data_IF_125169209425
#
_entry.id   IF_125169209425
#
_cell.length_a   1.000
_cell.length_b   1.000
_cell.length_c   1.000
_cell.angle_alpha   90.00
_cell.angle_beta   90.00
_cell.angle_gamma   90.00
#
_symmetry.space_group_name_H-M   'P 1'
#
loop_
_entity.id
_entity.type
_entity.pdbx_description
1 polymer ?
#
# COMPACT_ATOMS: atom_id res chain seq x y z
N UNK A 1 23.97 0.51 18.46
CA UNK A 1 22.45 0.81 18.19
C UNK A 1 22.58 2.13 16.83
N UNK A 2 22.11 1.57 15.43
CA UNK A 2 22.92 2.87 14.81
C UNK A 2 22.13 3.98 14.31
N UNK A 3 23.22 5.35 14.42
CA UNK A 3 22.45 6.49 14.09
C UNK A 3 22.27 6.27 12.72
N UNK A 4 20.59 5.96 12.75
CA UNK A 4 19.49 6.58 11.51
C UNK A 4 18.82 7.56 11.92
N UNK A 5 18.93 8.61 11.29
CA UNK A 5 17.89 9.52 10.65
C UNK A 5 17.70 10.93 12.06
N UNK A 6 18.10 11.30 12.77
CA UNK A 6 18.19 12.67 13.42
C UNK A 6 18.68 13.59 12.50
N UNK A 7 17.33 14.71 12.11
CA UNK A 7 17.57 15.55 11.50
C UNK A 7 19.12 16.65 12.18
N UNK A 8 19.76 17.21 11.15
CA UNK A 8 21.40 17.71 11.11
C UNK A 8 20.79 19.01 11.96
N UNK A 9 19.99 19.52 12.63
CA UNK A 9 19.36 20.79 13.52
C UNK A 9 19.40 20.40 14.50
N UNK A 10 18.90 19.10 15.28
CA UNK A 10 19.18 18.89 16.34
C UNK A 10 20.31 18.83 16.97
N UNK A 11 20.61 19.22 18.28
CA UNK A 11 21.67 19.60 18.66
C UNK A 11 22.22 18.03 19.59
N UNK A 12 23.30 17.35 19.20
CA UNK A 12 23.45 16.37 19.49
C UNK A 12 24.73 16.50 20.64
N UNK A 13 24.74 15.89 21.52
CA UNK A 13 25.73 16.42 22.66
C UNK A 13 27.22 15.26 22.80
N UNK A 14 28.30 15.83 22.35
CA UNK A 14 29.56 15.33 21.96
C UNK A 14 30.19 14.27 23.06
N UNK A 15 29.68 13.96 24.53
CA UNK A 15 29.74 13.85 25.54
C UNK A 15 29.11 12.13 25.27
N UNK A 16 27.47 12.47 25.10
CA UNK A 16 26.61 10.91 25.24
C UNK A 16 26.65 10.53 23.56
N UNK A 17 26.72 11.30 22.80
CA UNK A 17 26.49 11.28 21.19
C UNK A 17 24.89 10.71 20.94
N UNK A 18 23.96 11.59 21.77
CA UNK A 18 23.14 11.75 21.51
C UNK A 18 22.07 13.03 21.65
N UNK A 19 20.78 12.75 21.75
CA UNK A 19 19.97 14.18 22.09
C UNK A 19 20.24 14.16 23.30
N UNK A 20 20.47 15.66 24.24
CA UNK A 20 20.38 15.88 25.06
C UNK A 20 19.09 15.68 26.02
N UNK A 21 18.63 15.04 27.06
CA UNK A 21 17.26 15.33 28.00
C UNK A 21 17.38 16.89 28.66
N UNK A 22 18.35 17.31 28.84
CA UNK A 22 18.97 18.26 29.89
C UNK A 22 20.19 19.26 28.94
N UNK A 23 19.69 20.09 27.92
CA UNK A 23 20.73 20.83 27.34
C UNK A 23 20.71 21.94 27.88
N UNK A 24 22.33 22.21 27.97
CA UNK A 24 23.65 23.27 28.24
C UNK A 24 24.52 23.48 27.42
N UNK A 25 23.95 25.29 27.49
CA UNK A 25 24.82 25.64 26.63
C UNK A 25 26.18 25.98 27.18
N UNK A 26 27.74 25.33 26.45
CA UNK A 26 28.31 26.08 27.31
C UNK A 26 29.02 27.60 26.46
N UNK A 27 30.20 28.19 27.03
CA UNK A 27 31.04 29.18 26.42
C UNK A 27 31.09 29.20 25.41
N UNK A 28 31.81 27.88 24.99
CA UNK A 28 32.29 27.95 23.71
C UNK A 28 30.78 27.22 22.55
N UNK A 29 29.83 27.90 23.04
CA UNK A 29 28.84 27.34 21.92
C UNK A 29 28.36 26.05 21.90
N UNK A 30 29.19 25.22 22.29
CA UNK A 30 28.54 23.40 22.88
C UNK A 30 27.62 23.82 23.48
N UNK A 31 26.22 22.47 23.15
CA UNK A 31 25.69 22.26 23.69
C UNK A 31 25.81 20.93 24.19
N UNK A 32 25.77 20.62 25.99
CA UNK A 32 26.30 18.71 26.22
C UNK A 32 24.59 18.49 27.08
N UNK A 33 24.41 17.48 27.73
CA UNK A 33 23.99 17.01 28.63
C UNK A 33 24.93 16.98 29.55
N UNK A 34 23.39 17.52 30.80
CA UNK A 34 24.04 18.56 31.74
C UNK A 34 24.44 17.24 32.82
N UNK A 35 23.63 16.06 32.79
CA UNK A 35 24.36 14.75 33.93
C UNK A 35 25.73 14.24 33.46
N UNK A 36 25.98 14.41 32.06
CA UNK A 36 27.28 13.50 31.10
C UNK A 36 28.42 14.82 31.39
N UNK A 37 27.81 16.27 31.42
CA UNK A 37 29.04 17.57 31.41
C UNK A 37 29.41 17.17 33.55
N UNK A 38 28.31 17.42 34.13
CA UNK A 38 28.95 17.24 35.57
C UNK A 38 29.37 16.25 35.70
N UNK A 39 29.38 15.20 35.20
CA UNK A 39 30.22 13.93 35.28
C UNK A 39 31.27 14.05 34.63
N UNK A 40 32.02 14.12 33.59
CA UNK A 40 33.30 14.74 32.96
C UNK A 40 33.87 16.04 33.51
N UNK A 41 33.60 16.96 34.41
CA UNK A 41 33.68 17.68 34.73
C UNK A 41 34.17 17.28 36.22
N UNK A 42 33.50 16.33 37.07
CA UNK A 42 34.27 15.77 38.19
C UNK A 42 35.41 15.20 38.02
N UNK A 43 35.13 14.53 36.91
CA UNK A 43 36.52 12.90 37.07
C UNK A 43 37.11 13.43 36.13
N UNK A 44 37.28 14.85 35.49
CA UNK A 44 38.66 15.43 34.55
C UNK A 44 39.43 16.24 35.24
N UNK A 45 39.20 16.49 36.90
CA UNK A 45 40.18 17.19 38.13
C UNK A 45 40.16 18.71 37.48
N UNK A 46 39.96 19.13 36.25
CA UNK A 46 40.77 20.02 35.47
C UNK A 46 39.55 21.59 35.14
N UNK A 47 38.34 20.94 35.50
CA UNK A 47 37.14 21.69 35.27
C UNK A 47 37.15 22.02 33.70
N UNK A 48 37.28 21.38 32.44
CA UNK A 48 37.70 21.77 31.45
C UNK A 48 36.59 21.24 30.55
N UNK A 49 36.11 21.84 29.38
CA UNK A 49 35.11 21.38 28.02
C UNK A 49 35.73 20.35 27.58
N UNK A 50 34.84 19.24 27.96
CA UNK A 50 35.50 17.51 26.79
C UNK A 50 35.75 17.85 25.04
N UNK A 51 35.07 19.12 24.77
CA UNK A 51 35.34 19.59 23.44
C UNK A 51 36.94 20.72 23.02
N UNK A 52 36.54 21.16 23.71
CA UNK A 52 37.43 22.81 23.50
C UNK A 52 38.45 22.98 24.42
N UNK A 53 38.35 22.10 25.37
CA UNK A 53 39.65 21.50 26.58
C UNK A 53 39.55 23.21 27.32
N UNK A 54 38.60 24.41 26.88
CA UNK A 54 38.82 25.43 27.57
C UNK A 54 38.50 25.23 29.04
N UNK A 55 38.36 26.31 30.29
CA UNK A 55 38.26 26.52 31.78
C UNK A 55 36.64 26.44 31.24
N UNK A 56 35.74 25.92 32.33
CA UNK A 56 34.52 25.74 32.55
C UNK A 56 33.90 25.55 33.93
N UNK A 57 33.63 26.89 34.24
CA UNK A 57 33.24 27.04 35.60
C UNK A 57 31.65 26.23 36.10
N UNK A 58 31.29 25.70 37.26
CA UNK A 58 30.34 24.35 37.09
C UNK A 58 29.21 25.66 36.94
N UNK A 59 28.99 27.55 37.20
CA UNK A 59 28.24 28.15 37.75
C UNK A 59 27.75 28.67 35.95
N UNK A 60 28.35 28.60 35.00
CA UNK A 60 28.11 28.99 33.40
C UNK A 60 27.29 28.13 33.14
N UNK A 61 26.22 26.74 33.97
CA UNK A 61 25.65 26.06 33.46
C UNK A 61 24.10 26.56 33.26
N UNK A 62 23.76 27.29 31.90
CA UNK A 62 22.72 27.94 31.71
C UNK A 62 21.62 27.10 31.15
N UNK A 63 20.46 26.54 31.41
CA UNK A 63 20.09 25.61 30.21
C UNK A 63 19.78 26.42 29.37
N UNK A 64 19.77 25.61 28.00
CA UNK A 64 19.30 26.16 26.79
C UNK A 64 18.22 26.02 26.48
N UNK A 65 17.47 27.12 27.11
CA UNK A 65 15.84 27.19 26.27
C UNK A 65 15.57 27.03 25.31
N UNK A 66 16.50 27.83 24.60
CA UNK A 66 16.18 27.60 22.55
C UNK A 66 16.71 25.88 22.14
N UNK A 67 17.42 24.97 22.76
CA UNK A 67 17.94 23.56 22.67
C UNK A 67 16.47 22.49 22.84
N UNK A 68 15.99 23.12 24.11
CA UNK A 68 14.75 22.74 24.79
C UNK A 68 13.96 22.33 24.12
N UNK A 69 13.51 24.10 23.25
CA UNK A 69 12.25 23.98 22.42
C UNK A 69 12.25 23.18 21.20
N UNK A 70 13.39 23.74 20.55
CA UNK A 70 13.69 22.39 19.62
C UNK A 70 13.57 21.26 19.41
N UNK A 71 14.09 20.64 20.58
CA UNK A 71 13.93 19.41 20.89
C UNK A 71 12.54 18.78 21.49
N UNK A 72 11.88 19.61 21.70
CA UNK A 72 10.56 19.54 22.45
C UNK A 72 9.79 19.10 21.02
N UNK A 73 9.83 20.71 20.06
CA UNK A 73 8.85 20.99 18.94
C UNK A 73 9.31 19.95 18.31
N UNK A 74 10.24 18.88 18.20
CA UNK A 74 10.89 18.19 16.96
C UNK A 74 9.84 16.79 17.89
N UNK A 75 9.83 16.32 19.10
CA UNK A 75 9.28 15.31 19.81
C UNK A 75 7.66 15.21 20.00
N UNK A 76 6.83 16.29 19.62
CA UNK A 76 6.06 16.70 19.81
C UNK A 76 5.49 16.23 17.88
N UNK A 77 5.63 16.96 17.28
CA UNK A 77 6.06 16.48 16.00
C UNK A 77 6.24 15.23 15.20
N UNK A 78 7.12 14.40 16.44
CA UNK A 78 7.62 12.98 15.22
C UNK A 78 6.37 12.63 15.42
N UNK A 79 5.58 12.76 17.10
CA UNK A 79 4.63 11.95 18.11
C UNK A 79 3.14 12.07 17.33
N UNK A 80 3.11 13.57 16.77
CA UNK A 80 1.58 13.59 15.91
C UNK A 80 1.74 12.86 14.21
N UNK A 81 2.94 12.54 14.22
CA UNK A 81 3.30 12.04 12.58
C UNK A 81 2.74 10.79 13.17
N UNK A 82 3.19 10.16 14.26
CA UNK A 82 2.74 8.50 14.35
C UNK A 82 1.71 7.98 14.68
N UNK A 83 1.35 9.32 15.42
CA UNK A 83 -0.05 9.30 15.90
C UNK A 83 -1.20 9.04 14.45
N UNK A 84 -1.03 10.16 13.53
CA UNK A 84 -1.63 10.21 12.14
C UNK A 84 -1.53 8.79 11.47
N UNK A 85 -0.28 8.39 11.65
CA UNK A 85 -0.02 7.40 10.76
C UNK A 85 -0.26 6.60 11.00
N UNK A 86 -1.12 5.68 12.80
CA UNK A 86 -1.50 4.96 13.34
C UNK A 86 -2.91 4.93 13.10
N UNK A 87 -3.28 6.62 13.37
CA UNK A 87 -5.02 6.34 12.58
C UNK A 87 -5.54 6.35 11.37
N UNK A 88 -4.66 6.69 10.37
CA UNK A 88 -4.64 6.20 9.05
C UNK A 88 -4.86 4.18 8.72
N UNK A 89 -3.98 3.90 9.81
CA UNK A 89 -4.26 2.17 9.53
C UNK A 89 -4.91 2.14 10.45
N UNK A 90 -5.47 2.55 11.15
CA UNK A 90 -6.93 1.93 11.82
C UNK A 90 -7.91 1.97 11.05
N UNK A 91 -8.22 3.23 10.23
CA UNK A 91 -9.39 3.42 8.96
C UNK A 91 -9.31 3.03 8.04
N UNK A 92 -7.82 2.62 7.30
CA UNK A 92 -8.22 1.48 6.41
C UNK A 92 -8.19 0.60 6.81
N UNK A 93 -8.42 -0.36 7.74
CA UNK A 93 -8.61 -1.77 8.68
C UNK A 93 -9.76 -1.57 8.62
N UNK A 94 -10.29 -0.88 9.31
CA UNK A 94 -12.16 -0.68 9.76
C UNK A 94 -12.81 -0.48 7.72
N UNK A 95 -12.50 -0.26 6.73
CA UNK A 95 -12.60 -0.09 5.83
C UNK A 95 -12.91 -1.15 4.78
N UNK A 96 -11.50 -1.78 5.84
CA UNK A 96 -11.40 -2.97 4.81
C UNK A 96 -12.20 -4.14 5.13
N UNK A 97 -12.36 -4.06 6.34
CA UNK A 97 -13.32 -4.75 7.52
C UNK A 97 -14.53 -4.84 6.78
N UNK A 98 -15.16 -3.53 6.66
CA UNK A 98 -16.68 -3.28 6.27
C UNK A 98 -16.89 -3.79 4.80
N UNK A 99 -15.55 -3.21 4.01
CA UNK A 99 -15.62 -4.07 2.84
C UNK A 99 -15.85 -5.80 2.81
N UNK A 100 -15.12 -6.26 3.25
CA UNK A 100 -15.07 -7.80 3.84
C UNK A 100 -16.44 -8.65 4.33
N UNK A 101 -16.58 -7.76 5.27
CA UNK A 101 -18.83 -8.27 5.54
C UNK A 101 -19.76 -7.67 4.25
N UNK A 102 -19.21 -6.26 3.54
CA UNK A 102 -20.33 -6.47 2.72
C UNK A 102 -20.17 -8.35 1.71
N UNK A 103 -18.98 -8.02 1.25
CA UNK A 103 -18.73 -9.00 0.43
C UNK A 103 -19.31 -10.97 0.98
N UNK A 104 -19.32 -10.81 1.94
CA UNK A 104 -19.79 -12.36 3.16
C UNK A 104 -21.47 -12.35 3.49
N UNK A 105 -21.86 -11.00 3.31
CA UNK A 105 -23.46 -10.58 3.35
C UNK A 105 -23.57 -10.97 1.97
N UNK A 106 -23.30 -10.42 1.28
CA UNK A 106 -23.62 -10.50 -0.56
C UNK A 106 -23.43 -12.15 -1.32
N UNK A 107 -22.52 -12.86 -0.65
CA UNK A 107 -21.86 -14.50 -1.05
C UNK A 107 -23.36 -15.25 -0.68
N UNK A 108 -23.82 -14.64 1.27
CA UNK A 108 -24.76 -15.44 1.88
C UNK A 108 -26.09 -15.13 1.14
N UNK A 109 -26.28 -13.94 0.84
CA UNK A 109 -27.59 -13.96 0.12
C UNK A 109 -27.59 -14.31 -1.35
N UNK A 110 -27.03 -14.82 -2.46
CA UNK A 110 -26.42 -15.35 -3.28
C UNK A 110 -26.84 -17.02 -3.06
N UNK A 111 -26.03 -17.30 -1.64
CA UNK A 111 -26.24 -18.66 -2.04
C UNK A 111 -27.95 -18.96 -1.26
N UNK A 112 -28.21 -17.94 -0.45
CA UNK A 112 -29.76 -18.40 -0.27
C UNK A 112 -30.63 -18.56 -1.11
N UNK A 113 -30.23 -18.26 -2.99
CA UNK A 113 -31.69 -18.09 -3.26
C UNK A 113 -32.15 -19.33 -4.63
N UNK A 114 -31.03 -20.57 -4.53
CA UNK A 114 -30.81 -21.99 -5.69
C UNK A 114 -29.81 -22.49 -5.17
N UNK A 115 -30.59 -23.85 -5.46
CA UNK A 115 -29.53 -25.10 -5.01
C UNK A 115 -28.42 -24.88 -6.17
N UNK A 116 -26.99 -24.81 -5.12
CA UNK A 116 -25.72 -25.39 -6.29
C UNK A 116 -25.03 -26.12 -5.56
N UNK A 117 -24.56 -27.37 -6.20
CA UNK A 117 -24.20 -27.92 -5.48
C UNK A 117 -22.86 -27.79 -5.37
N UNK A 118 -22.27 -27.92 -4.13
CA UNK A 118 -20.89 -27.22 -4.05
C UNK A 118 -20.20 -29.27 -3.73
N UNK A 119 -19.50 -28.86 -5.04
CA UNK A 119 -18.29 -29.91 -5.33
C UNK A 119 -17.27 -29.44 -4.14
N UNK A 120 -17.08 -30.07 -2.99
CA UNK A 120 -16.13 -29.96 -1.79
C UNK A 120 -14.76 -30.63 -2.53
N UNK A 121 -13.79 -29.65 -3.07
CA UNK A 121 -12.42 -29.50 -2.98
C UNK A 121 -11.95 -29.60 -1.75
N UNK A 122 -11.46 -31.08 -1.52
CA UNK A 122 -10.55 -31.25 -0.33
C UNK A 122 -9.66 -30.38 0.10
N UNK A 123 -8.88 -29.89 1.37
CA UNK A 123 -7.88 -30.06 2.04
C UNK A 123 -6.85 -30.45 0.75
N UNK A 124 -5.79 -29.25 0.35
CA UNK A 124 -4.34 -29.72 0.45
C UNK A 124 -3.53 -28.68 0.98
N UNK A 125 -2.80 -28.53 2.56
CA UNK A 125 -1.94 -27.57 2.80
C UNK A 125 -0.77 -28.39 1.96
N UNK A 126 -0.48 -27.32 1.15
CA UNK A 126 0.98 -27.38 1.13
C UNK A 126 1.16 -25.58 0.59
N UNK A 127 2.78 -25.31 1.51
CA UNK A 127 2.80 -23.28 1.89
C UNK A 127 3.88 -23.32 0.36
N UNK A 128 3.14 -22.44 -0.37
CA UNK A 128 4.12 -21.76 -1.65
C UNK A 128 2.77 -20.21 -2.16
N UNK A 129 4.20 -19.33 -1.50
CA UNK A 129 3.47 -17.74 -1.84
C UNK A 129 2.72 -17.68 -3.31
N UNK A 130 1.62 -18.10 -3.56
CA UNK A 130 0.66 -17.68 -4.06
C UNK A 130 0.43 -16.21 -4.28
N UNK A 131 1.42 -15.05 -4.76
CA UNK A 131 0.98 -13.85 -4.89
C UNK A 131 -0.48 -13.58 -5.17
N UNK A 132 -1.26 -12.82 -4.96
CA UNK A 132 -2.53 -13.01 -5.23
C UNK A 132 -2.83 -11.90 -6.73
N UNK A 133 -3.16 -12.83 -7.58
CA UNK A 133 -3.27 -12.05 -8.69
C UNK A 133 -3.71 -10.88 -8.94
N UNK A 134 -3.65 -9.36 -9.11
CA UNK A 134 -3.98 -7.96 -8.43
C UNK A 134 -5.80 -8.19 -9.30
N UNK A 135 -6.25 -8.00 -8.05
CA UNK A 135 -8.12 -8.45 -8.68
C UNK A 135 -8.18 -7.50 -9.80
N UNK A 136 -8.77 -7.49 -10.76
CA UNK A 136 -9.19 -6.22 -11.60
C UNK A 136 -10.48 -5.81 -11.28
N UNK A 137 -10.76 -4.29 -11.09
CA UNK A 137 -11.73 -3.26 -10.79
C UNK A 137 -12.86 -4.06 -12.18
N UNK A 138 -14.30 -3.69 -11.45
CA UNK A 138 -15.21 -4.24 -12.07
C UNK A 138 -14.85 -3.43 -14.13
N UNK A 139 -15.23 -4.02 -15.16
CA UNK A 139 -15.38 -3.60 -16.56
C UNK A 139 -16.44 -2.44 -16.19
N UNK A 140 -15.72 -0.84 -17.07
CA UNK A 140 -16.01 0.06 -17.45
C UNK A 140 -17.49 0.13 -17.97
N UNK A 141 -18.37 0.75 -17.82
CA UNK A 141 -19.84 0.21 -18.35
C UNK A 141 -20.00 1.11 -19.92
N UNK A 142 -18.97 1.82 -20.57
CA UNK A 142 -18.16 2.33 -21.76
C UNK A 142 -17.91 1.00 -22.61
N UNK A 143 -16.98 -0.28 -21.88
CA UNK A 143 -16.60 -1.70 -22.53
C UNK A 143 -17.77 -2.08 -22.36
N UNK A 144 -18.71 -2.31 -21.68
CA UNK A 144 -19.61 -3.19 -21.32
C UNK A 144 -20.60 -2.69 -22.71
N UNK A 145 -20.36 -1.68 -22.63
CA UNK A 145 -21.49 -0.71 -23.78
C UNK A 145 -21.10 -1.45 -24.86
N UNK A 146 -20.12 -1.50 -25.46
CA UNK A 146 -19.92 -1.85 -27.11
C UNK A 146 -19.75 -3.33 -27.04
N UNK A 147 -19.98 -4.47 -26.26
CA UNK A 147 -20.30 -5.82 -26.22
C UNK A 147 -21.31 -5.80 -27.20
N UNK A 148 -21.20 -6.69 -28.00
CA UNK A 148 -22.86 -7.12 -28.80
C UNK A 148 -22.96 -8.15 -28.68
N UNK A 149 -24.18 -9.12 -28.59
CA UNK A 149 -24.59 -10.30 -28.74
C UNK A 149 -23.41 -11.30 -29.63
N UNK A 150 -23.05 -11.08 -30.88
CA UNK A 150 -21.97 -11.44 -31.81
C UNK A 150 -20.66 -11.74 -30.64
N UNK A 151 -20.34 -10.64 -30.20
CA UNK A 151 -18.79 -10.33 -29.62
C UNK A 151 -18.67 -10.78 -27.77
N UNK A 152 -20.36 -11.44 -27.86
CA UNK A 152 -20.59 -12.01 -26.72
C UNK A 152 -20.43 -13.21 -26.77
N UNK A 153 -20.61 -13.89 -27.56
CA UNK A 153 -20.95 -15.56 -27.61
C UNK A 153 -19.21 -15.58 -28.32
N UNK A 154 -18.47 -14.98 -29.18
CA UNK A 154 -17.30 -15.04 -29.76
C UNK A 154 -16.56 -15.21 -28.44
N UNK A 155 -16.76 -14.13 -26.91
CA UNK A 155 -15.76 -14.37 -26.17
C UNK A 155 -15.67 -15.29 -25.11
N UNK A 156 -17.64 -15.96 -25.19
CA UNK A 156 -17.98 -17.33 -24.53
C UNK A 156 -17.37 -18.36 -25.14
N UNK A 157 -17.49 -18.44 -26.10
CA UNK A 157 -16.62 -19.43 -27.62
C UNK A 157 -15.18 -19.63 -26.66
N UNK A 158 -14.62 -18.38 -27.17
CA UNK A 158 -12.98 -18.62 -26.40
C UNK A 158 -12.93 -18.73 -25.40
N UNK A 159 -13.51 -18.33 -24.10
CA UNK A 159 -13.57 -18.92 -22.48
C UNK A 159 -13.84 -20.40 -22.92
N UNK A 160 -14.65 -21.19 -23.13
CA UNK A 160 -14.88 -22.46 -23.77
C UNK A 160 -13.87 -23.10 -23.80
N UNK A 161 -12.87 -22.73 -24.83
CA UNK A 161 -12.10 -23.06 -25.69
C UNK A 161 -10.67 -23.08 -24.86
N UNK A 162 -10.61 -22.56 -24.02
CA UNK A 162 -9.46 -22.32 -23.01
C UNK A 162 -9.38 -24.06 -22.00
N UNK A 163 -8.98 -24.37 -22.49
CA UNK A 163 -8.50 -25.78 -21.27
C UNK A 163 -8.26 -25.54 -20.02
N UNK A 164 -8.38 -25.90 -18.79
CA UNK A 164 -8.61 -24.97 -17.22
C UNK A 164 -7.63 -24.96 -16.62
N UNK A 165 -6.61 -24.31 -17.51
CA UNK A 165 -5.09 -23.85 -16.90
C UNK A 165 -4.91 -22.94 -17.54
N UNK A 166 -3.61 -22.20 -17.77
CA UNK A 166 -3.39 -20.77 -18.42
C UNK A 166 -3.70 -20.57 -20.28
N UNK A 167 -4.16 -19.57 -20.36
CA UNK A 167 -4.52 -19.00 -21.86
C UNK A 167 -2.86 -19.39 -22.54
N UNK A 168 -2.74 -20.23 -23.83
CA UNK A 168 -1.66 -20.43 -24.56
C UNK A 168 -1.41 -19.13 -25.21
N UNK A 169 -0.05 -18.57 -25.50
CA UNK A 169 0.02 -17.60 -26.59
C UNK A 169 -0.95 -17.38 -27.30
N UNK A 170 -0.99 -18.30 -28.23
CA UNK A 170 -1.78 -18.72 -29.48
C UNK A 170 -3.19 -18.23 -29.21
N UNK A 171 -3.99 -18.80 -28.11
CA UNK A 171 -5.26 -18.13 -27.89
C UNK A 171 -5.27 -16.86 -27.20
N UNK A 172 -4.26 -16.38 -26.63
CA UNK A 172 -4.14 -14.78 -26.13
C UNK A 172 -3.83 -13.99 -27.96
N UNK A 173 -3.62 -14.38 -28.89
CA UNK A 173 -3.00 -13.70 -30.03
C UNK A 173 -4.59 -13.60 -30.90
N UNK A 174 -5.35 -14.67 -30.46
CA UNK A 174 -6.95 -15.29 -31.08
C UNK A 174 -7.95 -14.39 -30.43
N UNK A 175 -7.41 -13.85 -29.10
CA UNK A 175 -8.78 -13.08 -28.60
C UNK A 175 -8.41 -11.52 -28.79
N UNK A 176 -7.15 -11.38 -28.75
CA UNK A 176 -6.40 -10.06 -29.30
C UNK A 176 -7.04 -9.74 -30.33
N UNK A 177 -6.87 -10.44 -31.25
CA UNK A 177 -7.98 -10.26 -32.98
C UNK A 177 -9.09 -10.22 -32.44
N UNK A 178 -9.66 -10.87 -31.42
CA UNK A 178 -11.63 -10.64 -31.63
C UNK A 178 -11.77 -8.98 -31.10
N UNK A 179 -10.66 -8.88 -29.96
CA UNK A 179 -11.05 -7.42 -29.57
C UNK A 179 -10.73 -6.26 -30.54
N UNK A 180 -9.90 -6.82 -31.44
CA UNK A 180 -9.38 -5.97 -32.17
C UNK A 180 -10.62 -5.41 -33.52
N UNK A 181 -11.45 -7.04 -33.68
CA UNK A 181 -12.46 -7.04 -34.33
C UNK A 181 -13.46 -6.02 -34.48
N UNK A 182 -13.72 -6.19 -33.05
CA UNK A 182 -14.98 -5.43 -32.59
C UNK A 182 -14.35 -4.14 -31.40
N UNK A 183 -13.64 -3.73 -32.14
CA UNK A 183 -13.22 -1.62 -32.04
C UNK A 183 -12.69 -1.99 -29.98
N UNK A 184 -12.52 -3.18 -29.38
CA UNK A 184 -12.62 -3.22 -27.77
C UNK A 184 -11.36 -3.10 -27.58
N UNK A 185 -10.21 -3.28 -28.36
CA UNK A 185 -8.79 -3.29 -27.96
C UNK A 185 -8.09 -2.23 -27.11
N UNK A 186 -8.39 -1.13 -27.42
CA UNK A 186 -8.26 0.82 -26.88
C UNK A 186 -8.82 0.30 -25.51
N UNK A 187 -10.21 0.38 -25.21
CA UNK A 187 -10.89 0.04 -23.72
C UNK A 187 -10.67 -0.72 -23.17
N UNK A 188 -10.47 -1.95 -23.56
CA UNK A 188 -10.09 -3.25 -22.68
C UNK A 188 -8.55 -2.74 -22.00
N UNK A 189 -7.79 -2.47 -23.06
CA UNK A 189 -6.21 -2.24 -22.87
C UNK A 189 -6.21 -1.33 -21.41
N UNK A 190 -6.94 -0.20 -22.16
CA UNK A 190 -7.26 1.24 -21.21
C UNK A 190 -7.41 0.69 -19.37
N UNK A 191 -8.95 0.04 -19.73
CA UNK A 191 -8.90 -0.58 -18.43
C UNK A 191 -8.27 -1.78 -17.93
N UNK A 192 -7.40 -2.37 -18.68
CA UNK A 192 -6.34 -3.38 -17.86
C UNK A 192 -5.18 -2.42 -17.56
N UNK A 193 -4.33 -1.52 -17.81
CA UNK A 193 -3.33 -0.16 -17.75
C UNK A 193 -3.50 0.04 -16.47
N UNK A 194 -4.61 0.42 -15.81
CA UNK A 194 -5.48 0.91 -14.35
C UNK A 194 -5.02 -0.16 -13.72
N UNK A 195 -4.33 -1.00 -14.14
CA UNK A 195 -4.20 -2.36 -12.90
C UNK A 195 -2.80 -2.89 -12.66
N UNK A 196 -2.23 -2.58 -14.23
CA UNK A 196 -0.74 -3.50 -14.56
C UNK A 196 0.29 -1.85 -14.30
N UNK A 197 0.07 -1.00 -14.59
CA UNK A 197 0.70 0.27 -15.17
C UNK A 197 0.62 0.25 -16.71
N UNK A 198 0.82 1.20 -17.03
CA UNK A 198 1.60 1.22 -18.70
C UNK A 198 2.21 0.04 -19.14
N UNK A 199 2.04 -1.12 -19.12
CA UNK A 199 2.52 -1.99 -19.68
C UNK A 199 2.23 -1.99 -21.44
N UNK A 200 3.00 -2.92 -21.90
CA UNK A 200 2.24 -2.83 -23.39
C UNK A 200 1.90 -3.98 -23.89
N UNK A 201 0.54 -3.76 -24.03
CA UNK A 201 -0.29 -4.99 -24.31
C UNK A 201 -0.02 -6.12 -24.81
N UNK A 202 1.41 -6.56 -25.53
CA UNK A 202 1.86 -7.46 -25.49
C UNK A 202 2.25 -8.34 -24.67
N UNK A 203 2.79 -7.87 -23.64
CA UNK A 203 3.09 -7.88 -21.87
C UNK A 203 2.25 -8.15 -21.28
N UNK A 204 0.90 -8.23 -21.51
CA UNK A 204 -0.32 -8.28 -20.53
C UNK A 204 -0.05 -9.85 -19.53
N UNK A 205 0.14 -10.43 -18.47
CA UNK A 205 -0.19 -11.35 -18.15
C UNK A 205 -1.64 -12.36 -19.00
N UNK A 206 -1.06 -13.67 -19.07
CA UNK A 206 -2.38 -14.48 -19.85
C UNK A 206 -3.70 -14.33 -18.64
N UNK A 207 -3.39 -14.67 -17.49
CA UNK A 207 -4.14 -14.86 -16.53
C UNK A 207 -5.34 -13.57 -16.17
N UNK A 208 -4.28 -12.39 -16.40
CA UNK A 208 -4.87 -10.82 -15.87
C UNK A 208 -5.87 -10.84 -17.13
N UNK A 209 -5.63 -11.25 -18.88
CA UNK A 209 -6.47 -10.95 -20.13
C UNK A 209 -7.62 -11.87 -19.57
N UNK A 210 -7.33 -13.43 -19.27
CA UNK A 210 -8.79 -14.37 -18.74
C UNK A 210 -9.59 -13.62 -17.51
N UNK A 211 -8.72 -12.61 -16.50
CA UNK A 211 -9.69 -12.28 -16.13
C UNK A 211 -10.28 -11.14 -16.02
N UNK A 212 -9.87 -10.14 -16.98
CA UNK A 212 -10.56 -8.99 -17.32
C UNK A 212 -11.92 -9.83 -18.43
N UNK A 213 -11.73 -10.71 -19.09
CA UNK A 213 -13.06 -11.25 -20.37
C UNK A 213 -13.96 -11.56 -19.45
N UNK A 214 -13.97 -12.46 -18.31
CA UNK A 214 -14.53 -13.57 -17.17
C UNK A 214 -15.30 -12.27 -16.82
N UNK A 215 -14.80 -11.16 -16.33
CA UNK A 215 -15.52 -10.14 -16.04
C UNK A 215 -16.43 -9.11 -17.06
N UNK A 216 -15.89 -9.09 -18.39
CA UNK A 216 -16.37 -8.50 -19.05
C UNK A 216 -18.15 -9.19 -19.64
N UNK A 217 -17.47 -10.63 -19.87
CA UNK A 217 -18.56 -11.64 -20.02
C UNK A 217 -20.06 -11.79 -19.02
N UNK A 218 -19.13 -11.55 -17.78
CA UNK A 218 -20.64 -11.47 -16.24
C UNK A 218 -21.42 -10.33 -16.88
N UNK A 219 -20.44 -9.00 -16.85
CA UNK A 219 -21.03 -7.56 -16.59
C UNK A 219 -21.78 -7.58 -18.40
N UNK A 220 -21.55 -8.18 -19.38
CA UNK A 220 -22.64 -8.48 -20.24
C UNK A 220 -24.00 -8.97 -20.16
N UNK A 221 -23.88 -10.00 -19.44
CA UNK A 221 -24.59 -10.84 -19.29
C UNK A 221 -25.53 -10.55 -18.26
N UNK A 222 -24.98 -9.87 -17.02
CA UNK A 222 -25.99 -9.09 -15.99
C UNK A 222 -27.02 -8.17 -16.64
N UNK A 223 -26.07 -7.44 -18.01
CA UNK A 223 -27.31 -6.41 -18.28
C UNK A 223 -27.88 -6.72 -19.30
N UNK A 224 -27.98 -7.85 -19.89
CA UNK A 224 -28.88 -8.45 -20.82
C UNK A 224 -29.53 -9.11 -19.90
N UNK A 225 -29.63 -9.77 -18.68
CA UNK A 225 -30.73 -9.86 -17.51
C UNK A 225 -32.19 -9.13 -17.45
N UNK A 226 -30.79 -7.80 -16.81
CA UNK A 226 -31.61 -6.68 -17.13
C UNK A 226 -32.42 -6.01 -17.64
N UNK A 227 -32.00 -5.57 -18.89
CA UNK A 227 -32.65 -5.14 -20.14
C UNK A 227 -34.18 -6.49 -19.95
N UNK A 228 -34.06 -7.73 -20.10
CA UNK A 228 -35.61 -8.30 -20.19
C UNK A 228 -36.19 -8.78 -19.05
N UNK A 229 -35.84 -8.08 -17.68
CA UNK A 229 -36.77 -7.75 -17.08
C UNK A 229 -37.82 -6.52 -17.36
N UNK A 230 -39.14 -7.20 -17.47
CA UNK A 230 -40.24 -6.51 -17.92
C UNK A 230 -40.63 -5.11 -17.08
N UNK A 231 -40.84 -3.94 -16.99
CA UNK A 231 -40.91 -2.96 -16.10
C UNK A 231 -42.34 -3.56 -15.82
N UNK A 232 -42.57 -3.68 -14.51
CA UNK A 232 -43.66 -3.76 -13.68
C UNK A 232 -43.57 -2.79 -12.67
#
# INVERSE_FOLDING_TARGET
>A
MADKDLPPFLPICPITMAVPKVPVLSTTQNIYEREALVTHLRLNHRYKSPTSRKPLTPNMKVSDRTAISVIEQYGRSEMEKRRRAEDEKRRKRKRDEARKERETKAMKAVRGGGAFVSIDLADNEDSEMTKSAPSLPPPPSKVVGKINDTCLDGLLQWVGSVDSGLPTKGQAAELKSMLLKHNLKGDVRRWVSVCVGDKEWESIHPLLLLQAISAMIRAATDRRKKAKRPSV
#
